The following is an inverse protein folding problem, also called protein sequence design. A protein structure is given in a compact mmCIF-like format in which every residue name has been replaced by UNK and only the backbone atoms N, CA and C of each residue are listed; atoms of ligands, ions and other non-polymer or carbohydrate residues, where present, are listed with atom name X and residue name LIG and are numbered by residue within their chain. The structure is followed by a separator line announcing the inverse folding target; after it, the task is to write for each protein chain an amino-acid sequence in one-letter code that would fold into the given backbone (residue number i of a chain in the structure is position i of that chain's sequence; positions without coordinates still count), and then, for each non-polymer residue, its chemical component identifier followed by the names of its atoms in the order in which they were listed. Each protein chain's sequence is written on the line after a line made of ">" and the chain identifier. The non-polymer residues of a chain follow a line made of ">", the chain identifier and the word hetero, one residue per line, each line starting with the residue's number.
data_IF_530752362652
#
_entry.id   IF_530752362652
#
_cell.length_a   1.000
_cell.length_b   1.000
_cell.length_c   1.000
_cell.angle_alpha   90.00
_cell.angle_beta   90.00
_cell.angle_gamma   90.00
#
_symmetry.space_group_name_H-M   'P 1'
#
loop_
_entity.id
_entity.type
_entity.pdbx_description
1 polymer ?
#
# COMPACT_ATOMS: atom_id res chain seq x y z
N UNK A 1 -34.81 -13.72 17.71
CA UNK A 1 -34.34 -14.04 16.64
C UNK A 1 -33.34 -12.76 15.47
N UNK A 2 -32.07 -12.97 16.45
CA UNK A 2 -31.12 -11.78 15.67
C UNK A 2 -30.60 -12.24 14.39
N UNK A 3 -31.59 -11.19 13.59
CA UNK A 3 -30.84 -11.62 11.83
C UNK A 3 -29.26 -11.41 11.78
N UNK A 4 -28.40 -12.25 11.40
CA UNK A 4 -27.07 -12.02 11.43
C UNK A 4 -26.75 -10.67 9.59
N UNK A 5 -26.68 -9.68 10.14
CA UNK A 5 -25.59 -8.73 8.99
C UNK A 5 -24.88 -9.35 8.52
N UNK A 6 -24.98 -9.97 7.28
CA UNK A 6 -23.97 -10.72 6.79
C UNK A 6 -23.66 -9.47 5.93
N UNK A 7 -22.49 -8.75 6.12
CA UNK A 7 -22.17 -7.37 5.45
C UNK A 7 -21.29 -8.25 4.57
N UNK A 8 -21.18 -8.15 3.43
CA UNK A 8 -20.72 -8.75 2.27
C UNK A 8 -19.83 -7.38 1.69
N UNK A 9 -18.91 -7.09 2.38
CA UNK A 9 -18.12 -6.53 1.93
C UNK A 9 -17.71 -6.71 0.50
N UNK A 10 -17.45 -5.46 -0.39
CA UNK A 10 -17.78 -5.61 -1.95
C UNK A 10 -16.03 -6.56 -1.98
N UNK A 11 -16.16 -7.34 -3.67
CA UNK A 11 -15.27 -8.05 -3.50
C UNK A 11 -13.94 -7.77 -3.90
N UNK A 12 -14.06 -6.75 -4.14
CA UNK A 12 -12.54 -5.77 -4.53
C UNK A 12 -11.95 -5.60 -3.09
N UNK A 13 -12.36 -5.70 -1.65
CA UNK A 13 -12.00 -5.82 -0.88
C UNK A 13 -11.06 -7.13 -0.16
N UNK A 14 -12.44 -8.15 -0.75
CA UNK A 14 -11.70 -9.93 -0.74
C UNK A 14 -10.27 -9.86 -1.55
N UNK A 15 -10.13 -9.38 -2.74
CA UNK A 15 -9.23 -9.47 -3.52
C UNK A 15 -8.17 -8.81 -3.10
N UNK A 16 -8.42 -7.51 -2.35
CA UNK A 16 -7.53 -6.55 -1.55
C UNK A 16 -6.75 -7.65 -0.65
N UNK A 17 -7.47 -8.44 0.40
CA UNK A 17 -7.28 -9.21 1.30
C UNK A 17 -6.60 -10.45 0.65
N UNK A 18 -6.71 -11.22 -0.16
CA UNK A 18 -6.43 -12.44 -0.94
C UNK A 18 -5.10 -12.06 -1.00
N UNK A 19 -5.04 -10.68 -2.46
CA UNK A 19 -3.69 -10.27 -2.62
C UNK A 19 -2.46 -10.51 -1.65
N UNK A 20 -2.70 -9.35 -0.54
CA UNK A 20 -2.15 -9.18 0.41
C UNK A 20 -1.76 -10.33 1.80
N UNK A 21 -3.12 -11.62 1.71
CA UNK A 21 -2.37 -13.14 2.16
C UNK A 21 -1.43 -13.92 1.36
N UNK A 22 -1.73 -13.79 0.21
CA UNK A 22 -0.79 -14.49 -0.98
C UNK A 22 0.49 -13.68 -0.61
N UNK A 23 1.21 -12.64 -0.42
CA UNK A 23 2.18 -11.72 -0.41
C UNK A 23 2.93 -12.25 0.67
N UNK A 24 1.88 -12.42 1.91
CA UNK A 24 2.13 -12.45 3.49
C UNK A 24 2.63 -14.12 3.94
N UNK A 25 2.48 -14.91 2.99
CA UNK A 25 2.85 -16.07 3.19
C UNK A 25 4.62 -16.65 3.00
N UNK A 26 5.15 -15.45 2.05
CA UNK A 26 6.57 -15.48 2.42
C UNK A 26 7.41 -14.51 2.73
N UNK A 27 6.68 -13.46 3.00
CA UNK A 27 6.80 -11.84 3.36
C UNK A 27 6.68 -10.90 4.03
N UNK A 28 6.25 -11.81 5.43
CA UNK A 28 6.02 -11.18 6.90
C UNK A 28 6.30 -10.39 6.99
N UNK A 29 7.97 -10.09 7.39
CA UNK A 29 8.66 -9.25 7.89
C UNK A 29 8.61 -7.65 7.29
N UNK A 30 8.57 -7.90 5.84
CA UNK A 30 8.46 -6.90 4.32
C UNK A 30 7.08 -5.60 4.54
N UNK A 31 5.96 -7.02 4.49
CA UNK A 31 4.75 -6.55 4.82
C UNK A 31 4.84 -5.39 6.11
N UNK A 32 5.10 -6.10 7.22
CA UNK A 32 5.54 -5.42 8.78
C UNK A 32 5.75 -4.18 8.22
N UNK A 33 7.32 -3.92 7.71
CA UNK A 33 8.41 -2.83 7.68
C UNK A 33 7.60 -1.69 6.73
N UNK A 34 6.88 -2.31 5.72
CA UNK A 34 5.92 -1.28 5.06
C UNK A 34 5.00 -1.27 5.69
N UNK A 35 4.31 -1.69 6.06
CA UNK A 35 3.00 -1.29 6.98
C UNK A 35 3.36 0.12 8.01
N UNK A 36 4.59 -0.12 8.70
CA UNK A 36 5.13 0.80 9.53
C UNK A 36 5.04 1.97 9.04
N UNK A 37 5.85 2.08 7.62
CA UNK A 37 7.11 3.20 7.07
C UNK A 37 5.65 4.12 6.30
N UNK A 38 4.49 3.30 6.41
CA UNK A 38 3.54 3.88 4.75
C UNK A 38 1.80 3.82 5.88
N UNK A 39 1.51 2.48 6.47
CA UNK A 39 0.40 2.44 7.45
C UNK A 39 0.04 3.28 8.43
N UNK A 40 0.62 3.75 9.41
CA UNK A 40 0.24 4.36 10.51
C UNK A 40 0.34 6.22 10.50
N UNK A 41 -1.34 6.24 10.97
CA UNK A 41 -1.18 7.46 11.47
C UNK A 41 -0.21 8.50 11.49
N UNK A 42 0.37 9.63 10.62
CA UNK A 42 1.13 10.77 10.90
C UNK A 42 2.74 10.00 9.90
N UNK A 43 2.43 8.73 9.46
CA UNK A 43 3.82 8.10 8.99
C UNK A 43 3.92 8.91 8.07
N UNK A 44 5.41 8.97 7.41
CA UNK A 44 6.22 9.86 6.43
C UNK A 44 5.89 8.94 5.50
N UNK A 45 5.74 8.01 5.19
CA UNK A 45 5.78 7.05 3.76
C UNK A 45 4.73 7.61 2.51
N UNK A 46 3.69 7.75 3.13
CA UNK A 46 2.81 8.55 2.36
C UNK A 46 2.98 9.73 1.82
N UNK A 47 3.22 10.70 2.37
CA UNK A 47 3.42 11.80 2.51
C UNK A 47 4.21 12.00 0.83
N UNK A 48 5.83 11.26 1.28
CA UNK A 48 6.91 11.20 0.88
C UNK A 48 6.51 10.64 -0.81
N UNK A 49 6.20 9.51 -0.61
CA UNK A 49 6.08 8.80 -1.97
C UNK A 49 4.65 9.80 -2.85
N UNK A 50 3.92 10.41 -2.16
CA UNK A 50 2.92 11.55 -3.40
C UNK A 50 4.06 12.59 -3.52
N UNK A 51 5.07 13.12 -2.83
CA UNK A 51 5.76 14.19 -3.17
C UNK A 51 6.90 13.58 -4.56
N UNK A 52 7.48 12.48 -4.17
CA UNK A 52 7.96 11.61 -4.99
C UNK A 52 7.35 11.24 -6.47
N UNK A 53 6.25 10.75 -6.49
CA UNK A 53 5.26 10.87 -7.51
C UNK A 53 4.81 12.31 -8.21
N UNK A 54 4.57 13.16 -7.43
CA UNK A 54 4.74 14.57 -8.06
C UNK A 54 5.80 15.00 -9.12
N UNK A 55 7.39 15.22 -8.42
CA UNK A 55 8.21 15.34 -8.84
C UNK A 55 8.67 14.33 -10.14
N UNK A 56 8.53 13.40 -10.26
CA UNK A 56 8.82 12.36 -11.18
C UNK A 56 7.25 12.00 -12.39
N UNK A 57 6.33 13.22 -12.14
CA UNK A 57 5.35 13.28 -13.11
C UNK A 57 4.62 11.51 -12.40
N UNK A 58 4.50 10.77 -11.70
CA UNK A 58 4.25 10.05 -11.30
C UNK A 58 2.40 10.34 -10.82
N UNK A 59 1.62 10.89 -10.81
CA UNK A 59 0.54 11.78 -10.24
C UNK A 59 -0.85 10.76 -10.67
N UNK A 60 -0.58 10.82 -12.24
CA UNK A 60 -1.77 10.37 -12.68
C UNK A 60 -1.82 9.32 -12.09
N UNK A 61 -0.84 8.08 -12.06
CA UNK A 61 -0.54 6.58 -11.43
C UNK A 61 -0.95 6.42 -9.88
N UNK A 62 -0.28 7.51 -9.11
CA UNK A 62 -0.68 7.06 -8.24
C UNK A 62 -2.36 7.55 -7.73
N UNK A 63 -2.87 8.17 -8.25
CA UNK A 63 -4.25 8.57 -8.69
C UNK A 63 -4.78 7.14 -9.02
N UNK A 64 -4.27 6.68 -10.16
CA UNK A 64 -4.91 5.40 -10.42
C UNK A 64 -4.75 4.48 -9.32
N UNK A 65 -4.13 4.57 -8.49
CA UNK A 65 -3.78 3.28 -7.17
C UNK A 65 -5.13 3.98 -6.06
N UNK A 66 -4.85 5.09 -5.99
CA UNK A 66 -6.08 5.74 -5.09
C UNK A 66 -7.33 5.41 -5.34
N UNK A 67 -7.86 5.39 -6.78
CA UNK A 67 -9.34 5.58 -7.27
C UNK A 67 -10.10 4.27 -7.05
N UNK A 68 -8.95 2.65 -7.62
CA UNK A 68 -9.11 1.88 -7.77
C UNK A 68 -8.26 0.83 -7.23
N UNK A 69 -8.58 -0.50 -6.41
CA UNK A 69 -7.53 -1.76 -6.04
C UNK A 69 -6.65 -1.70 -7.53
N UNK A 70 -5.14 -1.71 -7.67
CA UNK A 70 -4.61 -2.22 -8.79
C UNK A 70 -4.54 -3.75 -8.67
N UNK A 71 -4.91 -4.38 -9.56
CA UNK A 71 -4.45 -5.93 -9.43
C UNK A 71 -3.45 -6.29 -10.11
N UNK A 72 -2.61 -5.56 -10.56
CA UNK A 72 -1.00 -5.23 -11.34
C UNK A 72 -0.14 -4.96 -10.04
N UNK A 73 0.81 -5.79 -10.29
CA UNK A 73 2.08 -4.80 -9.47
C UNK A 73 2.40 -3.69 -10.35
N UNK A 74 3.30 -2.62 -9.30
CA UNK A 74 3.48 -1.50 -9.92
C UNK A 74 5.05 -2.08 -10.69
N UNK A 75 5.65 -1.13 -11.31
CA UNK A 75 6.51 -1.12 -12.16
C UNK A 75 7.22 -1.34 -11.59
N UNK A 76 9.07 -1.73 -11.05
CA UNK A 76 9.93 -2.09 -10.32
C UNK A 76 10.39 -0.41 -10.18
N UNK A 77 10.83 0.30 -11.85
CA UNK A 77 11.13 0.92 -11.78
C UNK A 77 10.26 2.36 -11.37
N UNK A 78 8.81 2.25 -11.06
CA UNK A 78 8.20 3.20 -10.23
C UNK A 78 8.58 3.34 -8.68
N UNK A 79 8.54 1.96 -8.49
CA UNK A 79 8.62 1.42 -6.72
C UNK A 79 10.32 2.39 -6.49
N UNK A 80 11.37 2.22 -7.68
CA UNK A 80 12.72 3.19 -7.41
C UNK A 80 12.52 4.38 -7.03
N UNK A 81 11.55 5.07 -8.21
CA UNK A 81 11.20 6.19 -8.14
C UNK A 81 10.93 6.93 -6.82
N UNK A 82 9.30 6.34 -6.23
CA UNK A 82 8.98 6.33 -5.44
C UNK A 82 8.95 6.20 -3.75
N UNK A 83 10.15 5.41 -3.79
CA UNK A 83 10.72 5.34 -2.21
C UNK A 83 12.15 5.51 -2.50
N UNK A 84 12.91 6.50 -1.28
CA UNK A 84 14.36 6.93 -1.19
C UNK A 84 15.49 5.54 -1.31
N UNK A 85 16.45 5.98 -2.06
CA UNK A 85 17.21 4.76 -1.47
C UNK A 85 17.12 4.17 -0.16
N UNK A 86 17.76 5.22 0.31
CA UNK A 86 17.83 5.13 1.74
C UNK A 86 16.68 3.99 2.50
N UNK A 87 15.92 4.42 2.00
CA UNK A 87 14.60 3.47 2.78
C UNK A 87 14.13 1.75 2.36
N UNK A 88 14.55 1.61 0.89
CA UNK A 88 14.86 0.43 0.09
C UNK A 88 16.14 -0.66 0.72
N UNK A 89 17.16 0.54 0.91
CA UNK A 89 18.58 -0.48 1.96
C UNK A 89 18.28 -0.85 3.19
N UNK A 90 17.05 0.17 3.98
CA UNK A 90 16.90 -0.03 5.36
C UNK A 90 15.72 -1.58 5.49
N UNK A 91 14.92 -1.48 4.61
CA UNK A 91 13.84 -2.39 4.45
C UNK A 91 14.65 -3.74 3.59
N UNK A 92 16.07 -3.84 2.97
CA UNK A 92 16.44 -5.09 3.15
C UNK A 92 17.38 -6.03 4.45
N UNK A 93 17.90 -4.32 5.10
CA UNK A 93 18.42 -4.83 5.87
C UNK A 93 17.52 -5.16 7.56
N UNK A 94 16.71 -5.13 7.17
CA UNK A 94 15.54 -4.99 8.47
C UNK A 94 14.66 -6.64 8.33
N UNK A 95 14.93 -6.84 7.08
CA UNK A 95 13.90 -8.02 6.38
C UNK A 95 15.10 -9.00 6.08
N UNK A 96 16.33 -8.86 6.24
CA UNK A 96 17.25 -9.96 5.68
C UNK A 96 17.30 -10.06 4.02
N UNK A 97 16.20 -9.33 3.41
CA UNK A 97 16.04 -9.48 2.03
C UNK A 97 17.21 -9.32 1.11
N UNK A 98 17.39 -9.74 0.07
CA UNK A 98 18.28 -9.19 -1.25
C UNK A 98 17.36 -7.41 -1.58
N UNK A 99 18.31 -6.80 -2.09
CA UNK A 99 17.39 -5.43 -2.24
C UNK A 99 16.14 -5.68 -3.80
N UNK A 100 16.39 -6.76 -4.28
CA UNK A 100 15.35 -6.79 -5.42
C UNK A 100 14.51 -7.84 -4.88
N UNK A 101 14.42 -8.19 -4.01
CA UNK A 101 13.97 -9.16 -3.61
C UNK A 101 12.18 -7.74 -2.75
N UNK A 102 13.16 -6.92 -2.09
CA UNK A 102 12.49 -5.62 -1.46
C UNK A 102 11.68 -4.99 -2.51
N UNK A 103 12.25 -4.52 -3.48
CA UNK A 103 11.66 -4.15 -4.78
C UNK A 103 10.60 -4.84 -5.26
N UNK A 104 10.64 -5.75 -5.56
CA UNK A 104 9.53 -6.77 -6.23
C UNK A 104 8.23 -6.76 -5.03
N UNK A 105 8.64 -7.15 -3.94
CA UNK A 105 7.67 -7.19 -2.41
C UNK A 105 6.74 -5.71 -2.60
N UNK A 106 7.65 -4.59 -2.38
CA UNK A 106 7.29 -3.70 -2.81
C UNK A 106 5.94 -3.17 -3.90
N UNK A 107 6.44 -3.65 -5.32
CA UNK A 107 5.76 -3.84 -6.21
C UNK A 107 4.62 -4.37 -5.97
N UNK A 108 4.43 -4.70 -5.16
CA UNK A 108 3.30 -5.91 -4.83
C UNK A 108 2.01 -5.25 -4.39
N UNK A 109 2.89 -4.64 -2.94
CA UNK A 109 2.17 -4.08 -1.81
C UNK A 109 1.34 -2.51 -2.10
N UNK A 110 2.62 -2.27 -2.14
CA UNK A 110 2.54 -0.97 -2.22
C UNK A 110 1.07 0.76 -3.06
N UNK A 111 0.39 -0.45 -4.33
CA UNK A 111 -0.83 -0.09 -4.87
C UNK A 111 -2.23 -0.28 -4.01
N UNK A 112 -1.92 -1.11 -3.02
CA UNK A 112 -3.26 -1.78 -2.37
C UNK A 112 -2.66 -0.74 -1.00
N UNK A 113 -1.68 -0.35 -0.80
CA UNK A 113 -1.87 0.80 0.60
C UNK A 113 -2.14 1.91 -0.07
N UNK A 114 -1.46 2.54 -1.24
CA UNK A 114 -2.19 3.74 -1.35
C UNK A 114 -3.63 3.89 -0.86
N UNK A 115 -4.22 2.89 -1.63
CA UNK A 115 -5.80 2.64 -1.89
C UNK A 115 -6.60 2.27 -0.76
N UNK A 116 -5.87 1.80 0.31
CA UNK A 116 -6.09 1.94 1.66
C UNK A 116 -5.68 3.31 2.41
N UNK A 117 -4.96 3.67 2.69
CA UNK A 117 -4.63 5.08 2.75
C UNK A 117 -5.86 6.34 2.32
N UNK A 118 -6.10 6.35 1.41
CA UNK A 118 -7.45 6.63 0.46
C UNK A 118 -8.37 6.73 1.09
N UNK A 119 -8.58 5.51 1.06
CA UNK A 119 -10.33 4.85 1.69
C UNK A 119 -10.46 5.31 3.25
N UNK A 120 -9.42 5.12 4.21
CA UNK A 120 -9.21 5.74 5.52
C UNK A 120 -8.94 7.10 5.47
N UNK A 121 -8.35 7.81 4.70
CA UNK A 121 -8.82 9.21 4.54
C UNK A 121 -10.10 10.12 4.35
N UNK A 122 -10.83 9.14 3.67
CA UNK A 122 -12.59 9.19 2.98
C UNK A 122 -13.11 9.03 3.94
N UNK A 123 -13.19 8.00 4.55
CA UNK A 123 -13.96 7.63 6.02
C UNK A 123 -13.63 8.75 7.15
N UNK A 124 -12.71 9.12 7.69
CA UNK A 124 -12.21 10.24 8.23
C UNK A 124 -13.21 11.73 7.89
N UNK A 125 -13.03 12.01 6.78
CA UNK A 125 -13.56 12.92 6.17
C UNK A 125 -15.14 12.73 6.37
N UNK A 126 -15.93 11.98 6.30
CA UNK A 126 -17.12 11.72 6.50
C UNK A 126 -17.67 11.77 7.87
N UNK A 127 -18.57 13.47 8.04
CA UNK A 127 -19.41 13.41 9.26
C UNK A 127 -19.58 12.49 9.62
N UNK A 128 -19.99 12.16 10.88
CA UNK A 128 -20.83 11.16 11.23
C UNK A 128 -22.21 11.94 11.09
N UNK A 129 -23.06 12.01 10.37
CA UNK A 129 -24.63 12.35 10.59
C UNK A 129 -25.12 11.82 11.45
N UNK A 130 -25.71 12.27 12.53
CA UNK A 130 -25.91 11.97 13.71
C UNK A 130 -27.76 12.12 13.75
#
# INVERSE_FOLDING_TARGET
>A
MTKRMNDNLPGSLNDAVDFMTRAHSDNSGLASAVSEYMGKEGAVGIPEVRRRAHEAGLDDLLQGWRDAISKTPAREADVKTLFPPAVLSKFAEETGLSPDAVITGLASVVPGIVYRNAKQAQQKQKPSVM
#
